data_IF_498215729241
#
_entry.id   IF_498215729241
#
_cell.length_a   1.000
_cell.length_b   1.000
_cell.length_c   1.000
_cell.angle_alpha   90.00
_cell.angle_beta   90.00
_cell.angle_gamma   90.00
#
_symmetry.space_group_name_H-M   'P 1'
#
loop_
_entity.id
_entity.type
_entity.pdbx_description
1 polymer ?
#
# COMPACT_ATOMS: atom_id res chain seq x y z
N UNK A 1 0.08 -18.53 -15.90
CA UNK A 1 0.47 -18.58 -14.67
C UNK A 1 -0.02 -17.38 -14.73
N UNK A 2 -0.21 -16.95 -13.32
CA UNK A 2 -0.73 -15.28 -13.01
C UNK A 2 0.76 -14.66 -12.93
N UNK A 3 0.12 -13.54 -13.12
CA UNK A 3 1.40 -12.89 -12.80
C UNK A 3 1.67 -12.33 -11.12
N UNK A 4 2.42 -11.60 -10.42
CA UNK A 4 3.00 -11.92 -9.41
C UNK A 4 3.11 -10.13 -9.01
N UNK A 5 2.28 -9.93 -8.13
CA UNK A 5 2.10 -8.37 -7.38
C UNK A 5 2.57 -8.57 -5.71
N UNK A 6 3.46 -7.68 -5.30
CA UNK A 6 4.31 -7.63 -3.95
C UNK A 6 3.79 -6.34 -3.64
N UNK A 7 2.81 -5.98 -2.69
CA UNK A 7 2.38 -5.40 -2.10
C UNK A 7 3.20 -4.78 -0.61
N UNK A 8 3.67 -3.74 -0.65
CA UNK A 8 4.58 -3.50 0.56
C UNK A 8 4.00 -2.60 1.58
N UNK A 9 4.24 -2.43 3.09
CA UNK A 9 3.95 -1.37 3.81
C UNK A 9 5.37 -0.97 4.33
N UNK A 10 5.12 -0.06 5.28
CA UNK A 10 6.27 0.81 5.94
C UNK A 10 7.00 -0.27 6.98
N UNK A 11 6.77 -1.59 7.02
CA UNK A 11 7.03 -2.78 8.31
C UNK A 11 8.92 -2.91 7.51
N UNK A 12 9.29 -3.15 6.54
CA UNK A 12 10.27 -3.07 5.56
C UNK A 12 11.20 -1.97 6.23
N UNK A 13 11.03 -0.94 6.18
CA UNK A 13 11.32 0.31 6.57
C UNK A 13 12.08 0.49 7.94
N UNK A 14 11.06 0.43 8.42
CA UNK A 14 11.24 0.06 9.97
C UNK A 14 12.31 -0.89 10.75
N UNK A 15 13.09 -1.77 9.75
CA UNK A 15 13.89 -2.57 10.16
C UNK A 15 15.44 -1.59 9.86
N UNK A 16 15.39 -0.59 9.39
CA UNK A 16 16.59 0.26 8.97
C UNK A 16 16.51 1.29 10.51
N UNK A 17 17.71 1.17 10.12
CA UNK A 17 18.05 1.84 11.66
C UNK A 17 17.79 3.38 11.90
N UNK A 18 17.20 4.25 10.65
CA UNK A 18 16.47 5.25 10.74
C UNK A 18 14.63 5.12 10.20
N UNK A 19 15.21 4.08 10.16
CA UNK A 19 13.54 3.40 9.88
C UNK A 19 12.68 4.29 11.08
N UNK A 20 11.31 5.06 10.54
CA UNK A 20 10.42 5.38 11.25
C UNK A 20 8.46 4.70 11.49
N UNK A 21 8.73 4.91 12.45
CA UNK A 21 6.75 4.61 12.27
C UNK A 21 5.57 5.78 11.99
N UNK A 22 4.51 5.50 11.73
CA UNK A 22 3.53 6.10 11.42
C UNK A 22 3.30 7.72 12.70
N UNK A 23 3.49 6.95 13.92
CA UNK A 23 2.88 7.11 15.12
C UNK A 23 4.69 8.25 15.09
N UNK A 24 5.69 8.10 15.21
CA UNK A 24 6.54 8.80 15.47
C UNK A 24 6.94 9.97 14.17
N UNK A 25 6.23 9.94 13.04
CA UNK A 25 6.07 10.75 12.14
C UNK A 25 5.14 11.79 12.74
N UNK A 26 3.70 11.39 13.12
CA UNK A 26 2.80 12.13 13.50
C UNK A 26 3.57 13.16 14.79
N UNK A 27 4.21 12.60 15.61
CA UNK A 27 4.72 12.96 16.44
C UNK A 27 5.72 14.19 16.51
N UNK A 28 6.47 14.01 15.26
CA UNK A 28 7.30 14.97 14.97
C UNK A 28 6.79 16.18 13.98
N UNK A 29 5.45 15.95 13.79
CA UNK A 29 4.82 16.86 13.21
C UNK A 29 3.75 17.69 14.26
N UNK A 30 3.81 17.53 15.22
CA UNK A 30 3.29 17.98 16.45
C UNK A 30 1.92 17.42 17.05
N UNK A 31 1.68 16.30 16.81
CA UNK A 31 0.71 15.58 17.34
C UNK A 31 0.94 15.73 19.03
N UNK A 32 -0.46 15.77 19.48
CA UNK A 32 -0.23 15.79 21.21
C UNK A 32 -0.82 15.13 21.72
N UNK A 33 -1.12 14.09 20.50
CA UNK A 33 -1.64 12.19 21.60
C UNK A 33 -1.32 11.62 21.98
N UNK A 34 -1.31 10.92 23.37
CA UNK A 34 -0.44 10.35 24.42
C UNK A 34 -0.46 8.56 23.52
N UNK A 35 0.74 8.42 24.05
CA UNK A 35 1.45 7.09 23.49
C UNK A 35 0.05 6.15 23.59
N UNK A 36 -0.38 5.36 22.85
CA UNK A 36 -1.08 4.26 22.99
C UNK A 36 -3.04 4.83 22.77
N UNK A 37 -2.88 6.47 22.56
CA UNK A 37 -4.55 6.49 22.63
C UNK A 37 -4.76 5.83 21.10
N UNK A 38 -4.05 4.97 20.10
CA UNK A 38 -4.79 4.63 18.93
C UNK A 38 -5.47 5.32 18.12
N UNK A 39 -5.32 6.54 17.92
CA UNK A 39 -5.91 7.79 17.16
C UNK A 39 -5.87 7.42 15.48
N UNK A 40 -6.27 7.03 15.04
CA UNK A 40 -6.39 6.83 13.38
C UNK A 40 -5.60 8.06 12.56
N UNK A 41 -4.52 7.50 12.11
CA UNK A 41 -3.11 8.61 11.64
C UNK A 41 -4.08 9.59 10.73
N UNK A 42 -5.26 9.36 9.54
CA UNK A 42 -5.91 10.39 8.95
C UNK A 42 -6.25 11.28 9.78
N UNK A 43 -6.77 10.67 11.10
CA UNK A 43 -7.48 11.66 12.16
C UNK A 43 -6.36 12.24 12.76
N UNK A 44 -5.17 12.58 13.34
CA UNK A 44 -4.10 12.71 13.79
C UNK A 44 -3.49 13.84 12.81
N UNK A 45 -3.67 13.67 11.60
CA UNK A 45 -3.17 14.49 10.44
C UNK A 45 -4.25 15.85 10.41
N UNK A 46 -5.38 15.31 10.77
CA UNK A 46 -6.64 16.64 9.97
C UNK A 46 -6.26 17.06 11.35
N UNK A 47 -6.40 17.26 12.50
CA UNK A 47 -5.99 17.39 13.96
C UNK A 47 -5.04 18.64 13.48
N UNK A 48 -3.93 18.09 13.68
CA UNK A 48 -2.62 18.97 13.16
C UNK A 48 -2.67 19.83 12.34
N UNK A 49 -3.34 19.63 10.88
CA UNK A 49 -3.73 20.61 9.95
C UNK A 49 -4.54 21.91 10.39
N UNK A 50 -5.64 21.03 11.16
CA UNK A 50 -6.84 22.38 11.54
C UNK A 50 -5.75 23.43 12.70
N UNK A 51 -5.15 22.66 13.86
CA UNK A 51 -4.39 23.75 14.15
C UNK A 51 -3.10 24.43 13.82
N UNK A 52 -2.89 24.03 12.81
CA UNK A 52 -2.18 25.02 12.11
C UNK A 52 -2.57 25.89 10.89
N UNK A 53 -3.96 25.80 11.14
CA UNK A 53 -4.92 26.30 9.93
C UNK A 53 -4.72 26.51 8.90
N UNK A 54 -4.35 24.95 8.17
CA UNK A 54 -4.59 24.87 7.20
C UNK A 54 -5.65 24.84 6.38
N UNK A 55 -5.77 26.18 5.47
CA UNK A 55 -7.19 26.37 5.04
C UNK A 55 -7.07 25.19 3.74
N UNK A 56 -8.64 24.98 3.67
CA UNK A 56 -9.67 24.90 2.24
C UNK A 56 -8.98 25.88 1.10
N UNK A 57 -8.31 25.46 0.47
CA UNK A 57 -7.88 26.59 -0.13
C UNK A 57 -7.86 27.32 -1.19
N UNK A 58 -7.21 28.53 -1.18
CA UNK A 58 -7.78 28.97 -2.36
C UNK A 58 -8.01 28.18 -3.91
N UNK A 59 -8.26 28.42 -4.78
CA UNK A 59 -7.91 28.12 -6.19
C UNK A 59 -6.39 27.92 -6.61
N UNK A 60 -6.19 26.62 -6.92
CA UNK A 60 -5.12 26.25 -7.42
C UNK A 60 -3.74 26.56 -6.30
N UNK A 61 -3.90 27.05 -4.39
CA UNK A 61 -3.17 26.53 -3.37
C UNK A 61 -3.13 25.27 -3.32
N UNK A 62 -1.93 24.50 -2.50
CA UNK A 62 -2.10 23.59 -1.59
C UNK A 62 -2.59 23.75 -0.37
N UNK A 63 -3.36 23.71 0.45
CA UNK A 63 -3.59 24.59 1.71
C UNK A 63 -2.37 23.21 2.31
N UNK A 64 -1.89 21.76 2.22
CA UNK A 64 -1.24 20.75 3.09
C UNK A 64 -0.07 21.19 2.60
N UNK A 65 0.67 22.23 1.44
CA UNK A 65 2.01 22.87 1.40
C UNK A 65 2.99 22.07 2.13
N UNK A 66 2.68 23.44 3.25
CA UNK A 66 4.38 23.30 4.41
C UNK A 66 4.16 21.86 4.60
N UNK A 67 2.95 21.22 5.40
CA UNK A 67 2.78 20.14 5.91
C UNK A 67 3.34 18.95 5.17
N UNK A 68 3.45 18.75 3.77
CA UNK A 68 3.94 17.76 2.82
C UNK A 68 5.57 17.86 3.12
N UNK A 69 5.39 19.19 3.13
CA UNK A 69 6.89 19.36 3.12
C UNK A 69 8.03 19.05 4.04
N UNK A 70 7.07 19.10 5.22
CA UNK A 70 7.90 18.72 6.73
C UNK A 70 7.34 17.42 6.65
N UNK A 71 6.64 16.38 6.19
CA UNK A 71 6.42 14.94 6.13
C UNK A 71 7.65 14.46 5.35
N UNK A 72 7.89 15.04 4.01
CA UNK A 72 9.25 14.56 3.04
C UNK A 72 10.40 14.96 3.74
N UNK A 73 10.62 16.02 4.32
CA UNK A 73 11.95 16.27 5.43
C UNK A 73 11.95 15.70 6.35
N UNK A 74 10.94 14.60 6.95
CA UNK A 74 11.10 14.15 8.44
C UNK A 74 11.43 12.46 8.24
N UNK A 75 11.23 12.15 6.86
CA UNK A 75 11.34 10.94 6.13
C UNK A 75 12.72 10.38 5.87
N UNK A 76 13.18 9.21 6.38
CA UNK A 76 14.53 8.43 5.87
C UNK A 76 14.85 8.92 4.37
N UNK A 77 16.17 9.48 4.00
CA UNK A 77 16.60 9.83 3.02
C UNK A 77 17.19 8.55 2.29
N UNK A 78 16.61 7.96 1.20
CA UNK A 78 17.20 6.22 0.72
C UNK A 78 18.94 6.60 0.48
N UNK A 79 18.88 8.16 -0.01
CA UNK A 79 20.81 7.78 -0.63
C UNK A 79 21.63 6.74 0.55
N UNK A 80 22.09 5.70 -0.13
CA UNK A 80 23.12 4.82 0.66
C UNK A 80 22.50 4.08 1.32
N UNK A 81 21.49 3.74 1.77
CA UNK A 81 20.58 2.53 2.85
C UNK A 81 20.93 1.29 1.87
N UNK A 82 21.70 0.28 2.33
CA UNK A 82 21.65 -1.40 2.19
C UNK A 82 21.29 -1.69 3.01
N UNK A 83 19.74 -2.63 2.86
CA UNK A 83 19.37 -3.52 3.89
C UNK A 83 19.07 -4.93 3.21
N UNK A 84 19.52 -5.81 4.20
CA UNK A 84 19.53 -7.23 3.58
C UNK A 84 17.75 -7.54 3.30
N UNK A 85 17.21 -6.85 4.24
CA UNK A 85 15.32 -7.10 4.27
C UNK A 85 15.23 -6.93 2.74
N UNK A 86 15.60 -5.47 2.82
CA UNK A 86 14.82 -5.20 1.18
C UNK A 86 15.50 -5.93 -0.09
N UNK A 87 16.55 -5.77 0.08
CA UNK A 87 17.36 -7.28 -1.01
C UNK A 87 16.81 -8.72 -1.09
N UNK A 88 16.39 -9.40 0.01
CA UNK A 88 15.94 -10.37 -0.04
C UNK A 88 14.98 -10.16 -0.66
N UNK A 89 13.78 -8.80 -0.39
CA UNK A 89 12.56 -9.13 -1.29
C UNK A 89 12.69 -8.58 -2.73
N UNK A 90 13.53 -8.35 -3.26
CA UNK A 90 13.95 -7.36 -4.55
C UNK A 90 14.59 -8.88 -5.55
N UNK A 91 14.71 -9.81 -5.09
CA UNK A 91 14.74 -11.27 -5.60
C UNK A 91 13.93 -11.84 -5.82
N UNK A 92 12.17 -11.79 -5.53
CA UNK A 92 11.33 -12.42 -5.45
C UNK A 92 11.30 -11.94 -6.88
N UNK A 93 10.17 -13.29 -8.20
CA UNK A 93 9.84 -12.90 -9.16
C UNK A 93 8.41 -11.92 -9.19
N UNK A 94 8.05 -11.05 -8.99
CA UNK A 94 7.14 -10.12 -9.17
C UNK A 94 7.24 -9.30 -10.68
N UNK A 95 6.57 -8.90 -10.75
CA UNK A 95 5.81 -8.21 -11.83
C UNK A 95 5.51 -6.72 -11.43
N UNK A 96 4.73 -6.69 -10.87
CA UNK A 96 4.41 -5.38 -10.06
C UNK A 96 4.85 -5.05 -8.66
N UNK A 97 5.38 -4.47 -8.43
CA UNK A 97 5.05 -3.44 -6.92
C UNK A 97 4.28 -2.83 -6.49
N UNK A 98 3.58 -2.48 -5.59
CA UNK A 98 2.57 -1.44 -4.65
C UNK A 98 3.02 -1.69 -3.84
N UNK A 99 3.20 0.03 -3.36
CA UNK A 99 3.89 0.33 -1.84
C UNK A 99 2.53 1.46 -1.63
N UNK A 100 2.36 1.51 -0.16
CA UNK A 100 1.78 2.74 0.62
C UNK A 100 2.90 3.72 1.01
N UNK A 101 4.44 2.96 1.41
CA UNK A 101 5.25 3.97 1.65
C UNK A 101 5.01 5.47 0.81
N UNK A 102 5.98 6.90 1.11
CA UNK A 102 6.16 7.32 0.32
C UNK A 102 7.54 8.05 -0.61
N UNK A 103 8.47 7.01 0.42
CA UNK A 103 9.85 7.30 -0.13
C UNK A 103 9.97 5.83 -1.18
N UNK A 104 11.13 6.31 -2.05
CA UNK A 104 12.08 5.13 -2.50
C UNK A 104 12.96 4.01 -1.93
N UNK A 105 12.48 3.39 -1.25
CA UNK A 105 13.81 3.15 -0.27
C UNK A 105 14.11 1.84 -1.23
N UNK A 106 12.91 1.02 -1.60
CA UNK A 106 12.95 -0.33 -1.74
C UNK A 106 13.26 -0.40 -3.33
N UNK A 107 12.96 0.56 -4.13
CA UNK A 107 13.15 0.90 -5.58
C UNK A 107 14.81 0.81 -5.47
N UNK A 108 15.04 1.82 -4.81
CA UNK A 108 16.89 2.56 -4.30
C UNK A 108 17.59 1.10 -4.58
N UNK A 109 16.89 -0.01 -4.07
CA UNK A 109 17.94 -1.76 -4.48
C UNK A 109 17.72 -2.26 -5.41
N UNK A 110 17.09 -1.92 -6.40
CA UNK A 110 17.08 -2.93 -7.29
C UNK A 110 17.46 -1.88 -8.62
N UNK A 111 18.52 -2.92 -9.39
CA UNK A 111 19.15 -2.36 -10.54
C UNK A 111 18.82 -1.79 -11.97
N UNK A 112 18.81 -1.04 -12.40
CA UNK A 112 18.28 -0.26 -13.85
C UNK A 112 16.47 0.08 -13.45
N UNK A 113 16.34 0.18 -12.05
CA UNK A 113 14.72 1.15 -11.93
C UNK A 113 14.88 2.83 -12.98
N UNK A 114 14.21 2.83 -13.79
CA UNK A 114 13.71 4.31 -14.37
C UNK A 114 12.69 4.66 -14.26
N UNK A 115 12.84 6.01 -13.67
CA UNK A 115 11.53 6.66 -13.12
C UNK A 115 10.56 6.83 -14.66
N UNK A 116 9.31 7.04 -14.12
CA UNK A 116 8.70 7.71 -15.53
C UNK A 116 8.36 9.01 -15.45
N UNK A 117 8.61 9.25 -16.82
CA UNK A 117 8.64 10.59 -17.62
C UNK A 117 7.34 11.29 -17.61
N UNK A 118 6.28 10.81 -17.05
CA UNK A 118 4.91 11.32 -17.07
C UNK A 118 4.93 12.01 -15.95
N UNK A 119 4.32 13.40 -16.73
CA UNK A 119 4.30 14.57 -16.26
C UNK A 119 2.75 14.13 -15.12
N UNK A 120 3.16 13.99 -14.02
CA UNK A 120 2.19 13.37 -12.52
C UNK A 120 1.58 14.94 -12.34
N UNK A 121 1.20 15.94 -13.42
CA UNK A 121 0.57 16.89 -12.78
C UNK A 121 -1.01 16.85 -12.29
N UNK A 122 -1.46 15.27 -12.37
CA UNK A 122 -3.38 15.33 -12.50
C UNK A 122 -3.19 14.36 -11.30
N UNK A 123 -4.01 14.38 -10.75
CA UNK A 123 -4.52 13.48 -9.46
C UNK A 123 -4.91 12.12 -10.29
N UNK A 124 -5.00 11.60 -11.38
CA UNK A 124 -5.16 10.30 -12.06
C UNK A 124 -3.62 9.58 -11.90
N UNK A 125 -2.63 9.90 -12.04
CA UNK A 125 -1.34 9.29 -11.96
C UNK A 125 -0.91 8.77 -10.56
N UNK A 126 -1.85 8.67 -9.65
CA UNK A 126 -1.59 8.20 -8.09
C UNK A 126 -2.29 6.26 -8.76
N UNK A 127 -2.28 6.15 -9.55
CA UNK A 127 -3.03 4.76 -9.86
C UNK A 127 -2.19 3.95 -10.87
N UNK A 128 -1.30 4.86 -11.64
CA UNK A 128 -0.32 4.46 -12.74
C UNK A 128 1.07 4.04 -12.15
N UNK A 129 1.85 3.29 -12.82
CA UNK A 129 3.59 3.55 -11.91
C UNK A 129 4.38 4.46 -12.11
N UNK A 130 5.16 4.90 -11.04
CA UNK A 130 6.27 5.71 -11.44
C UNK A 130 7.72 5.92 -11.53
N UNK A 131 7.83 4.44 -11.33
CA UNK A 131 8.85 3.69 -12.16
C UNK A 131 8.61 2.42 -12.30
N UNK A 132 9.85 1.84 -13.75
CA UNK A 132 9.76 0.60 -13.82
C UNK A 132 11.41 0.00 -13.99
N UNK A 133 11.37 -1.05 -14.42
CA UNK A 133 12.95 -1.90 -15.02
C UNK A 133 11.97 -2.39 -16.45
N UNK A 134 12.75 -3.37 -16.40
CA UNK A 134 12.34 -4.36 -17.53
C UNK A 134 11.67 -5.41 -17.50
N UNK A 135 11.33 -5.42 -16.32
CA UNK A 135 10.64 -6.77 -15.64
C UNK A 135 9.49 -6.62 -14.82
N UNK A 136 9.47 -5.21 -14.11
CA UNK A 136 8.87 -4.88 -13.34
C UNK A 136 7.97 -3.16 -13.30
N UNK A 137 7.28 -3.19 -12.81
CA UNK A 137 6.08 -2.30 -12.21
C UNK A 137 6.13 -1.47 -11.20
N UNK A 138 6.31 0.15 -10.66
CA UNK A 138 6.29 0.11 -9.46
C UNK A 138 5.36 1.48 -9.39
N UNK A 139 4.33 1.05 -8.08
CA UNK A 139 3.29 2.09 -8.26
C UNK A 139 3.17 2.19 -6.03
N UNK A 140 3.04 3.54 -5.85
CA UNK A 140 2.83 4.34 -4.91
C UNK A 140 1.57 4.46 -4.53
N UNK A 141 0.81 3.80 -3.96
CA UNK A 141 -0.81 3.49 -4.15
C UNK A 141 -1.10 5.12 -3.16
N UNK A 142 -0.27 5.15 -2.16
CA UNK A 142 -1.14 6.78 -1.75
C UNK A 142 0.09 7.86 -1.97
N UNK A 143 0.67 7.72 -2.86
CA UNK A 143 1.77 8.89 -3.96
C UNK A 143 3.37 8.79 -2.88
N UNK A 144 3.91 9.76 -3.47
CA UNK A 144 5.51 9.13 -3.30
C UNK A 144 5.80 10.97 -3.07
N UNK A 145 7.18 10.86 -2.85
CA UNK A 145 7.93 12.25 -2.37
C UNK A 145 8.05 12.92 -3.23
N UNK A 146 8.87 12.25 -4.64
CA UNK A 146 9.23 13.19 -5.41
C UNK A 146 8.22 14.06 -6.07
N UNK A 147 6.76 13.53 -5.62
CA UNK A 147 5.82 14.29 -6.01
C UNK A 147 4.54 14.57 -4.99
N UNK A 148 5.03 15.58 -4.08
CA UNK A 148 4.44 15.65 -2.39
C UNK A 148 3.15 16.28 -3.14
N UNK A 149 2.29 16.75 -3.85
CA UNK A 149 0.81 16.71 -3.99
C UNK A 149 0.38 15.70 -3.95
N UNK A 150 1.01 14.29 -4.19
CA UNK A 150 -0.10 13.03 -4.34
C UNK A 150 -0.15 12.19 -3.10
N UNK A 151 0.19 12.90 -1.93
CA UNK A 151 0.43 12.02 -0.72
C UNK A 151 -0.99 12.14 -0.03
N UNK A 152 -1.27 10.64 0.46
CA UNK A 152 -2.74 10.72 0.91
C UNK A 152 -2.31 11.00 2.28
N UNK A 153 -2.76 11.56 2.70
CA UNK A 153 -2.77 11.81 4.41
C UNK A 153 -3.84 11.70 5.15
N UNK A 154 -5.00 12.60 4.70
CA UNK A 154 -6.48 12.35 5.17
C UNK A 154 -7.33 12.18 4.85
N UNK A 155 -8.49 12.21 5.64
CA UNK A 155 -9.61 11.08 4.91
C UNK A 155 -10.10 11.57 3.40
N UNK A 156 -10.04 13.17 3.05
CA UNK A 156 -10.22 13.50 1.97
C UNK A 156 -9.55 12.98 1.11
N UNK A 157 -8.09 12.73 1.14
CA UNK A 157 -7.62 12.20 0.04
C UNK A 157 -7.56 10.74 -0.06
N UNK A 158 -7.73 10.05 0.85
CA UNK A 158 -8.56 8.45 1.28
C UNK A 158 -9.62 8.47 -0.29
N UNK A 159 -10.49 9.13 0.72
CA UNK A 159 -11.99 9.16 -0.16
C UNK A 159 -12.20 9.65 -2.16
N UNK A 160 -10.76 10.40 -2.05
CA UNK A 160 -10.55 10.91 -3.55
C UNK A 160 -10.03 10.06 -4.37
N UNK A 161 -9.66 9.35 -3.46
CA UNK A 161 -8.33 8.18 -4.14
C UNK A 161 -9.50 6.48 -4.45
N UNK A 162 -10.14 6.19 -3.74
CA UNK A 162 -11.61 5.59 -3.70
C UNK A 162 -12.66 6.10 -4.63
N UNK A 163 -12.58 7.47 -5.01
CA UNK A 163 -13.39 8.06 -6.34
C UNK A 163 -12.49 8.21 -7.66
N UNK A 164 -11.29 7.79 -7.99
CA UNK A 164 -10.84 7.98 -8.62
C UNK A 164 -10.56 6.18 -9.14
N UNK A 165 -10.36 5.29 -8.32
CA UNK A 165 -10.67 3.89 -8.40
C UNK A 165 -11.80 3.56 -8.70
N UNK A 166 -12.98 3.82 -8.13
CA UNK A 166 -14.35 4.04 -8.98
C UNK A 166 -14.69 4.15 -10.10
N UNK A 167 -14.49 5.58 -10.44
CA UNK A 167 -14.60 5.88 -11.97
C UNK A 167 -14.00 5.61 -12.75
N UNK A 168 -12.91 4.25 -12.78
CA UNK A 168 -11.79 3.52 -13.83
C UNK A 168 -13.05 2.28 -13.84
N UNK A 169 -13.33 1.25 -12.68
CA UNK A 169 -14.27 0.20 -12.32
C UNK A 169 -15.57 0.37 -12.83
N UNK A 170 -16.10 1.57 -13.08
CA UNK A 170 -17.30 1.91 -12.82
C UNK A 170 -17.54 3.30 -13.69
N UNK A 171 -17.15 3.25 -14.86
CA UNK A 171 -17.05 4.96 -16.04
C UNK A 171 -18.42 5.35 -15.85
N UNK A 172 -19.28 4.35 -16.01
CA UNK A 172 -20.88 4.83 -16.42
C UNK A 172 -21.79 5.20 -15.16
N UNK A 173 -20.94 5.03 -14.09
CA UNK A 173 -21.50 5.49 -12.99
C UNK A 173 -22.59 4.38 -12.59
N UNK A 174 -22.44 3.41 -12.93
CA UNK A 174 -24.13 2.18 -12.83
C UNK A 174 -22.86 0.92 -12.00
N UNK A 175 -23.63 0.44 -10.85
CA UNK A 175 -23.18 -0.46 -10.04
C UNK A 175 -22.52 -1.87 -10.83
N UNK A 176 -22.65 -1.78 -11.80
CA UNK A 176 -22.13 -3.15 -13.13
C UNK A 176 -20.84 -2.72 -12.91
N UNK A 177 -19.78 -3.49 -13.01
CA UNK A 177 -18.62 -4.09 -12.75
C UNK A 177 -18.09 -4.46 -14.07
N UNK A 178 -18.91 -4.60 -14.95
CA UNK A 178 -18.35 -4.75 -16.13
C UNK A 178 -16.64 -4.65 -16.46
N UNK A 179 -16.43 -3.62 -16.38
CA UNK A 179 -14.61 -3.42 -16.70
C UNK A 179 -13.67 -4.30 -15.92
N UNK A 180 -14.51 -4.51 -14.66
CA UNK A 180 -13.38 -5.13 -13.85
C UNK A 180 -13.76 -6.93 -13.72
N UNK A 181 -14.75 -7.24 -14.36
CA UNK A 181 -15.24 -8.60 -14.71
C UNK A 181 -14.20 -9.00 -16.01
N UNK A 182 -14.45 -7.72 -17.11
CA UNK A 182 -13.83 -8.12 -18.49
C UNK A 182 -11.64 -8.26 -18.17
N UNK A 183 -11.74 -7.42 -17.77
CA UNK A 183 -10.22 -7.24 -17.21
C UNK A 183 -9.77 -8.87 -16.10
N UNK A 184 -10.64 -9.28 -15.36
CA UNK A 184 -10.62 -10.75 -14.67
C UNK A 184 -10.75 -11.83 -15.99
N UNK A 185 -11.46 -11.80 -16.34
CA UNK A 185 -11.82 -12.73 -17.79
C UNK A 185 -10.90 -12.73 -19.17
N UNK A 186 -9.95 -11.86 -18.72
CA UNK A 186 -9.22 -11.12 -19.75
C UNK A 186 -9.78 -11.21 -21.49
N UNK A 187 -10.76 -10.71 -20.96
CA UNK A 187 -11.63 -9.87 -22.40
C UNK A 187 -11.10 -8.94 -22.86
N UNK A 188 -10.72 -8.08 -21.83
CA UNK A 188 -10.29 -6.49 -22.09
C UNK A 188 -8.50 -6.79 -21.71
N UNK A 189 -7.86 -5.66 -21.91
CA UNK A 189 -6.19 -5.53 -21.54
C UNK A 189 -6.64 -4.81 -20.48
N UNK A 190 -5.41 -5.44 -19.72
CA UNK A 190 -4.54 -4.77 -18.59
C UNK A 190 -5.00 -3.01 -18.70
N UNK A 191 -5.47 -2.26 -17.91
CA UNK A 191 -5.37 -0.77 -17.54
C UNK A 191 -4.14 -0.24 -16.96
N UNK A 192 -3.06 -0.80 -16.66
CA UNK A 192 -1.45 -0.44 -16.09
C UNK A 192 -1.60 0.31 -14.64
N UNK A 193 -2.98 0.06 -14.16
CA UNK A 193 -3.10 0.85 -12.56
C UNK A 193 -3.21 0.00 -11.50
N UNK A 194 -2.61 0.07 -10.63
CA UNK A 194 -1.94 -0.77 -9.17
C UNK A 194 -4.05 -1.69 -8.49
N UNK A 195 -4.56 -0.61 -8.55
CA UNK A 195 -6.27 -1.45 -7.64
C UNK A 195 -6.24 -2.59 -8.67
N UNK A 196 -6.10 -2.50 -10.30
CA UNK A 196 -6.47 -4.20 -10.94
C UNK A 196 -5.56 -5.54 -10.71
N UNK A 197 -4.55 -5.23 -10.04
CA UNK A 197 -3.63 -6.31 -9.53
C UNK A 197 -4.56 -7.09 -8.44
N UNK A 198 -5.29 -6.53 -7.42
CA UNK A 198 -5.74 -7.10 -6.27
C UNK A 198 -6.77 -8.40 -7.12
N UNK A 199 -7.06 -8.09 -8.13
CA UNK A 199 -8.11 -9.16 -8.43
C UNK A 199 -7.68 -9.79 -9.77
N UNK A 200 -6.37 -9.47 -10.18
CA UNK A 200 -5.76 -10.15 -11.65
C UNK A 200 -4.39 -11.37 -11.28
N UNK A 201 -3.90 -10.76 -10.90
CA UNK A 201 -2.90 -10.89 -9.78
C UNK A 201 -2.69 -12.02 -8.66
N UNK A 202 -1.43 -12.95 -8.47
CA UNK A 202 -1.45 -13.26 -6.95
C UNK A 202 -1.19 -12.53 -6.31
N UNK A 203 -1.00 -12.25 -4.94
CA UNK A 203 -0.77 -11.04 -4.07
C UNK A 203 0.01 -11.06 -3.41
N UNK A 204 1.35 -10.74 -2.80
CA UNK A 204 1.48 -10.96 -1.34
C UNK A 204 2.09 -9.15 -0.48
N UNK A 205 0.98 -9.08 0.10
CA UNK A 205 0.81 -8.33 1.17
C UNK A 205 1.62 -8.33 2.27
N UNK A 206 2.71 -7.48 2.66
CA UNK A 206 4.32 -7.78 3.78
C UNK A 206 4.59 -6.79 4.21
N UNK A 207 4.84 -6.36 5.24
CA UNK A 207 5.21 -5.08 5.93
C UNK A 207 3.93 -4.13 6.37
N UNK A 208 2.78 -4.03 5.78
CA UNK A 208 1.95 -3.64 5.73
C UNK A 208 0.97 -3.84 7.24
N UNK A 209 0.47 -2.84 8.10
CA UNK A 209 -0.40 -2.66 9.03
C UNK A 209 -1.77 -3.08 8.71
N UNK A 210 -1.85 -2.42 8.05
CA UNK A 210 -3.66 -2.50 6.85
C UNK A 210 -4.59 -2.29 7.82
N UNK A 211 -4.23 -0.71 8.73
CA UNK A 211 -4.99 -0.58 9.77
C UNK A 211 -6.54 -0.15 9.29
N UNK A 212 -7.44 0.11 9.95
CA UNK A 212 -9.02 -0.44 9.73
C UNK A 212 -9.28 1.20 9.07
N UNK A 213 -7.98 2.00 9.41
CA UNK A 213 -8.22 3.80 8.29
C UNK A 213 -7.94 3.73 6.71
N UNK A 214 -6.85 2.37 6.38
CA UNK A 214 -6.72 2.37 4.95
C UNK A 214 -7.69 1.61 4.44
N UNK A 215 -8.65 2.34 4.48
CA UNK A 215 -10.15 2.66 3.60
C UNK A 215 -10.28 2.12 2.18
N UNK A 216 -9.34 2.37 1.21
CA UNK A 216 -9.11 1.94 0.10
C UNK A 216 -8.61 0.79 -0.38
N UNK A 217 -7.87 0.29 0.45
CA UNK A 217 -7.65 -1.48 0.41
C UNK A 217 -8.53 -2.29 1.04
N UNK A 218 -9.25 -1.35 2.17
CA UNK A 218 -10.39 -2.72 2.41
C UNK A 218 -11.09 -2.34 1.76
N UNK A 219 -11.92 -1.28 1.20
CA UNK A 219 -12.90 -2.03 0.10
C UNK A 219 -12.64 -2.58 -1.33
N UNK A 220 -11.21 -2.39 -1.80
CA UNK A 220 -10.95 -3.12 -2.91
C UNK A 220 -10.79 -5.09 -2.31
N UNK A 221 -10.74 -5.36 -0.91
CA UNK A 221 -10.37 -6.32 -0.59
C UNK A 221 -11.69 -7.05 -0.92
N UNK A 222 -12.59 -5.95 0.00
CA UNK A 222 -14.28 -6.47 0.07
C UNK A 222 -15.03 -6.56 -1.37
N UNK A 223 -14.87 -5.54 -2.06
CA UNK A 223 -15.17 -5.92 -3.50
C UNK A 223 -14.33 -7.39 -4.18
N UNK A 224 -13.09 -7.39 -4.05
CA UNK A 224 -12.78 -9.13 -4.52
C UNK A 224 -13.35 -9.93 -3.83
N UNK A 225 -13.92 -10.15 -2.59
CA UNK A 225 -14.79 -11.16 -1.78
C UNK A 225 -16.17 -11.27 -2.35
N UNK A 226 -16.89 -10.30 -2.78
CA UNK A 226 -18.08 -10.03 -3.75
C UNK A 226 -17.78 -10.67 -4.98
N UNK A 227 -16.93 -10.10 -5.54
CA UNK A 227 -16.74 -10.69 -6.76
C UNK A 227 -16.29 -12.34 -6.78
N UNK A 228 -15.58 -12.29 -6.14
CA UNK A 228 -15.15 -13.90 -6.32
C UNK A 228 -16.14 -14.90 -4.89
N UNK A 229 -17.27 -14.54 -4.73
CA UNK A 229 -18.20 -14.85 -3.92
C UNK A 229 -18.49 -16.28 -4.39
N UNK A 230 -18.95 -17.64 -3.88
CA UNK A 230 -19.33 -19.11 -4.03
C UNK A 230 -20.60 -19.03 -4.94
N UNK A 231 -21.50 -17.67 -5.25
CA UNK A 231 -22.45 -17.98 -5.67
C UNK A 231 -22.01 -17.23 -7.13
N UNK A 232 -21.07 -16.19 -7.06
CA UNK A 232 -20.72 -15.63 -8.52
C UNK A 232 -20.06 -16.81 -10.21
N UNK A 233 -20.32 -16.30 -11.04
CA UNK A 233 -20.37 -16.89 -12.40
C UNK A 233 -18.61 -17.13 -12.82
N UNK A 234 -18.12 -16.24 -11.68
CA UNK A 234 -16.62 -15.86 -12.38
C UNK A 234 -15.48 -16.36 -11.29
N UNK A 235 -16.35 -17.11 -9.91
CA UNK A 235 -15.46 -17.93 -8.77
C UNK A 235 -14.58 -18.34 -9.59
N UNK A 236 -14.22 -19.21 -10.17
CA UNK A 236 -12.78 -20.14 -10.70
C UNK A 236 -12.00 -19.45 -11.15
N UNK A 237 -12.02 -17.42 -11.20
CA UNK A 237 -10.99 -17.08 -11.89
C UNK A 237 -10.50 -16.01 -10.66
N UNK A 238 -10.33 -16.70 -9.49
CA UNK A 238 -10.06 -15.90 -8.07
C UNK A 238 -8.95 -16.39 -8.01
N UNK A 239 -7.91 -15.09 -7.70
CA UNK A 239 -6.13 -15.24 -7.25
C UNK A 239 -6.16 -16.06 -5.58
N UNK A 240 -4.73 -15.50 -5.54
CA UNK A 240 -5.05 -16.13 -4.29
C UNK A 240 -4.13 -14.54 -3.89
N UNK A 241 -4.79 -14.01 -2.79
CA UNK A 241 -4.32 -13.05 -2.02
C UNK A 241 -3.55 -13.32 -0.38
N UNK A 242 -2.52 -13.37 -0.07
CA UNK A 242 -1.85 -13.65 1.08
C UNK A 242 -0.98 -12.45 2.00
N UNK A 243 -1.34 -12.46 3.22
CA UNK A 243 -0.75 -11.42 4.03
C UNK A 243 -0.14 -12.00 4.94
N UNK A 244 1.47 -11.62 4.47
CA UNK A 244 2.42 -11.90 5.83
C UNK A 244 2.76 -11.25 6.66
N UNK A 245 2.39 -11.72 8.16
CA UNK A 245 2.68 -11.00 9.07
C UNK A 245 3.87 -11.34 9.78
N UNK A 246 4.56 -10.47 10.21
CA UNK A 246 6.13 -11.02 10.92
C UNK A 246 5.59 -10.95 12.64
N UNK A 247 6.13 -11.60 13.27
CA UNK A 247 5.63 -11.98 14.82
C UNK A 247 7.43 -11.94 15.35
N UNK A 248 7.52 -11.25 16.03
CA UNK A 248 8.67 -11.37 17.24
C UNK A 248 8.30 -11.65 18.52
N UNK A 249 9.06 -12.48 19.15
CA UNK A 249 8.79 -12.82 20.74
C UNK A 249 7.52 -14.17 20.34
N UNK A 250 7.52 -13.69 22.09
CA UNK A 250 6.06 -14.88 22.30
C UNK A 250 4.77 -14.04 23.11
N UNK A 251 4.73 -12.45 22.05
CA UNK A 251 3.45 -11.77 23.19
C UNK A 251 2.29 -12.69 22.53
N UNK A 252 1.36 -12.90 23.31
CA UNK A 252 -0.34 -13.41 23.01
C UNK A 252 -0.94 -12.43 21.95
N UNK A 253 -1.38 -13.12 20.97
CA UNK A 253 -2.48 -12.52 20.14
C UNK A 253 -3.00 -11.55 20.72
N UNK A 254 -3.47 -10.02 21.07
CA UNK A 254 -4.17 -9.25 21.40
C UNK A 254 -5.70 -9.76 20.40
N UNK A 255 -6.98 -9.40 21.17
CA UNK A 255 -8.05 -8.73 20.64
C UNK A 255 -7.88 -8.62 19.24
N UNK A 256 -7.58 -7.09 19.26
CA UNK A 256 -7.55 -6.34 18.12
C UNK A 256 -6.72 -7.08 17.10
N UNK A 257 -5.88 -7.80 17.35
CA UNK A 257 -4.71 -8.56 16.41
C UNK A 257 -5.93 -10.27 15.27
N UNK A 258 -6.64 -10.44 16.42
CA UNK A 258 -7.44 -11.95 16.08
C UNK A 258 -8.78 -11.21 15.14
N UNK A 259 -9.25 -10.14 15.75
CA UNK A 259 -10.55 -9.41 14.87
C UNK A 259 -9.42 -8.95 13.55
N UNK A 260 -8.56 -8.46 14.01
CA UNK A 260 -7.94 -7.81 12.41
C UNK A 260 -7.81 -8.73 11.13
N UNK A 261 -7.32 -10.70 11.98
CA UNK A 261 -7.00 -11.63 11.39
C UNK A 261 -7.94 -12.29 10.68
N UNK A 262 -9.06 -12.19 11.72
CA UNK A 262 -10.85 -12.80 11.24
C UNK A 262 -11.01 -12.01 9.48
N UNK A 263 -11.21 -10.63 10.21
CA UNK A 263 -11.76 -9.36 8.94
C UNK A 263 -10.94 -9.71 7.36
N UNK A 264 -9.22 -9.94 7.55
CA UNK A 264 -8.91 -10.41 6.51
C UNK A 264 -9.33 -11.34 5.73
N UNK A 265 -9.15 -13.16 6.64
CA UNK A 265 -9.80 -13.98 6.55
C UNK A 265 -11.22 -13.88 5.69
N UNK A 266 -12.24 -13.60 6.70
CA UNK A 266 -13.78 -13.58 5.99
C UNK A 266 -13.45 -12.72 4.95
N UNK A 267 -12.70 -11.69 4.18
CA UNK A 267 -12.49 -11.40 2.53
C UNK A 267 -11.79 -12.50 2.12
N UNK A 268 -11.75 -13.40 2.16
CA UNK A 268 -10.78 -14.53 1.36
C UNK A 268 -9.21 -14.41 1.68
N UNK A 269 -8.78 -13.58 1.96
CA UNK A 269 -7.40 -13.34 2.39
C UNK A 269 -6.29 -14.48 3.28
N UNK A 270 -5.57 -15.23 2.29
CA UNK A 270 -4.84 -16.37 3.43
C UNK A 270 -4.22 -15.14 4.34
N UNK A 271 -4.10 -15.76 5.69
CA UNK A 271 -2.81 -15.07 6.88
C UNK A 271 -1.80 -15.86 7.30
N UNK A 272 -0.71 -15.46 7.01
CA UNK A 272 0.39 -16.80 7.40
C UNK A 272 1.28 -15.68 8.13
N UNK A 273 1.32 -16.69 9.21
CA UNK A 273 1.97 -15.37 10.43
C UNK A 273 3.77 -16.59 10.45
N UNK A 274 4.68 -15.34 9.95
CA UNK A 274 6.20 -16.18 10.32
C UNK A 274 6.81 -15.30 11.52
N UNK A 275 7.25 -16.54 12.17
CA UNK A 275 8.35 -16.19 13.58
C UNK A 275 9.85 -15.90 13.48
N UNK A 276 9.99 -14.68 14.06
CA UNK A 276 11.62 -13.98 13.76
C UNK A 276 12.24 -13.94 15.47
N UNK A 277 13.41 -14.06 15.18
CA UNK A 277 14.11 -13.54 16.55
C UNK A 277 14.29 -12.20 16.78
N UNK A 278 14.37 -11.50 15.49
CA UNK A 278 13.78 -10.29 15.12
C UNK A 278 12.73 -9.70 13.74
N UNK A 279 12.82 -8.44 13.82
CA UNK A 279 11.53 -8.17 12.19
C UNK A 279 12.62 -8.63 11.34
N UNK A 280 13.24 -7.85 10.81
CA UNK A 280 14.74 -8.31 9.91
C UNK A 280 14.41 -9.54 9.81
N UNK A 281 15.25 -10.89 10.52
CA UNK A 281 14.50 -12.14 10.49
C UNK A 281 13.74 -12.75 10.38
N UNK A 282 12.70 -12.17 10.65
CA UNK A 282 10.81 -12.36 9.85
C UNK A 282 10.84 -12.30 8.87
N UNK A 283 10.85 -10.90 8.53
CA UNK A 283 10.85 -10.31 7.27
C UNK A 283 11.75 -11.03 6.35
N UNK A 284 13.14 -11.45 6.45
CA UNK A 284 13.55 -12.68 5.82
C UNK A 284 12.90 -14.12 5.26
N UNK A 285 12.67 -14.60 6.73
CA UNK A 285 11.82 -15.74 6.46
C UNK A 285 10.84 -15.96 5.55
N UNK A 286 9.71 -14.54 5.63
CA UNK A 286 8.59 -14.32 4.98
C UNK A 286 9.42 -14.60 3.22
N UNK A 287 10.19 -13.62 2.71
CA UNK A 287 10.56 -13.72 1.58
C UNK A 287 10.87 -14.92 0.94
N UNK A 288 12.05 -15.87 1.88
CA UNK A 288 12.02 -17.30 1.27
C UNK A 288 10.81 -18.16 1.38
N UNK A 289 9.78 -18.14 2.12
CA UNK A 289 8.83 -18.28 2.25
C UNK A 289 7.45 -18.04 0.61
N UNK A 290 8.02 -17.08 0.46
CA UNK A 290 6.98 -16.16 -0.87
C UNK A 290 7.73 -16.72 -2.45
N UNK A 291 8.97 -16.41 -2.06
CA UNK A 291 10.67 -17.25 -3.35
C UNK A 291 9.93 -18.72 -3.43
N UNK A 292 9.53 -19.69 -2.22
CA UNK A 292 8.99 -21.34 -2.49
C UNK A 292 7.80 -21.39 -2.93
N UNK A 293 6.57 -20.26 -2.89
CA UNK A 293 5.02 -20.31 -3.08
C UNK A 293 5.27 -19.42 -4.45
N UNK A 294 6.07 -18.68 -5.32
CA UNK A 294 5.98 -18.10 -6.03
C UNK A 294 7.26 -19.00 -7.42
N UNK A 295 7.06 -20.69 -8.12
CA UNK A 295 7.88 -20.90 -8.63
C UNK A 295 8.16 -19.77 -10.15
#
# INVERSE_FOLDING_TARGET
MRDKTLFLGNGLNRTLPNGISWQELMERLGSSEPEGANVPFPIEFEQIAAQRGCQIGRRGEDPYKDLRNEIVDNLPNPQNISSEVHSAFSLLPFTHVVTTNYDQIFEDQIRGVVQSDKNFGSARNILEPVSHTTDADFYHAHGTTRLKRTLCLGHEHYISLIGKIRRVFYPNGEDSSEVLIDLITGKNKSLSIWPEYIFTNDVAIVGFGLDYCETDIWWLLALRAAIFSPQSPIQSYGNKVVFYKAKVGNKSTDIYDSCHTGALQSLGVEVKQIQGDSYADAYKKIAACISKSWP
#
